data_IF_415915221779
#
_entry.id   IF_415915221779
#
_cell.length_a   1.000
_cell.length_b   1.000
_cell.length_c   1.000
_cell.angle_alpha   90.00
_cell.angle_beta   90.00
_cell.angle_gamma   90.00
#
_symmetry.space_group_name_H-M   'P 1'
#
loop_
_entity.id
_entity.type
_entity.pdbx_description
1 polymer ?
#
# COMPACT_ATOMS: atom_id res chain seq x y z
N UNK A 1 11.27 -49.91 20.05
CA UNK A 1 11.73 -49.38 19.18
C UNK A 1 10.56 -48.90 18.27
N UNK A 2 9.81 -47.86 18.36
CA UNK A 2 8.81 -47.23 18.20
C UNK A 2 7.99 -45.92 18.66
N UNK A 3 8.51 -45.44 19.65
CA UNK A 3 8.16 -44.03 20.22
C UNK A 3 8.89 -42.47 19.47
N UNK A 4 9.52 -42.62 18.87
CA UNK A 4 10.41 -42.10 18.58
C UNK A 4 9.87 -40.99 16.94
N UNK A 5 9.00 -41.82 16.52
CA UNK A 5 8.45 -41.67 14.81
C UNK A 5 7.42 -40.78 15.37
N UNK A 6 6.50 -40.30 16.32
CA UNK A 6 5.36 -39.28 16.29
C UNK A 6 5.80 -37.86 16.52
N UNK A 7 6.80 -37.73 17.50
CA UNK A 7 7.41 -36.62 17.38
C UNK A 7 8.03 -35.61 16.35
N UNK A 8 8.83 -36.92 15.36
CA UNK A 8 9.46 -36.62 14.12
C UNK A 8 8.55 -36.28 13.06
N UNK A 9 7.56 -36.60 13.00
CA UNK A 9 6.34 -36.53 12.13
C UNK A 9 5.46 -35.15 12.20
N UNK A 10 5.45 -35.09 13.59
CA UNK A 10 4.78 -33.77 13.99
C UNK A 10 5.50 -32.51 13.30
N UNK A 11 7.26 -32.45 13.98
CA UNK A 11 7.97 -31.26 13.79
C UNK A 11 8.02 -31.43 12.28
N UNK A 12 8.23 -32.41 11.20
CA UNK A 12 7.93 -32.31 10.11
C UNK A 12 6.95 -31.60 9.10
N UNK A 13 5.66 -32.10 9.93
CA UNK A 13 4.50 -31.50 9.33
C UNK A 13 4.61 -30.12 9.77
N UNK A 14 4.88 -29.43 10.81
CA UNK A 14 4.76 -28.23 11.21
C UNK A 14 5.90 -27.36 10.20
N UNK A 15 7.47 -27.73 9.69
CA UNK A 15 7.84 -27.53 9.04
C UNK A 15 7.18 -27.17 7.15
N UNK A 16 6.04 -28.17 6.70
CA UNK A 16 5.75 -28.28 5.85
C UNK A 16 4.68 -27.52 5.44
N UNK A 17 4.15 -27.23 6.93
CA UNK A 17 2.83 -25.88 6.70
C UNK A 17 3.66 -24.41 6.37
N UNK A 18 5.30 -24.66 7.16
CA UNK A 18 5.72 -23.09 6.48
C UNK A 18 6.42 -22.73 5.32
N UNK A 19 6.20 -23.64 4.43
CA UNK A 19 6.36 -22.66 2.80
C UNK A 19 5.30 -23.49 1.44
N UNK A 20 4.29 -22.68 0.94
CA UNK A 20 4.23 -21.75 0.01
C UNK A 20 3.40 -21.35 -0.02
N UNK A 21 2.55 -20.15 -0.28
CA UNK A 21 1.52 -19.55 -1.11
C UNK A 21 1.64 -17.99 -0.94
N UNK A 22 2.76 -17.50 -0.84
CA UNK A 22 3.23 -15.94 -0.19
C UNK A 22 2.58 -15.08 -1.13
N UNK A 23 1.93 -14.65 -2.44
CA UNK A 23 1.43 -14.09 -2.64
C UNK A 23 0.28 -13.62 -2.44
N UNK A 24 -0.13 -12.25 -2.46
CA UNK A 24 -1.56 -12.21 -2.27
C UNK A 24 -2.33 -11.87 -3.69
N UNK A 25 -3.44 -11.74 -3.86
CA UNK A 25 -4.34 -11.49 -4.55
C UNK A 25 -5.40 -10.43 -4.58
N UNK A 26 -5.71 -9.37 -5.45
CA UNK A 26 -6.18 -8.64 -5.11
C UNK A 26 -7.24 -8.04 -6.66
N UNK A 27 -8.50 -7.56 -6.21
CA UNK A 27 -8.95 -7.33 -7.58
C UNK A 27 -8.60 -5.65 -7.74
N UNK A 28 -8.35 -5.51 -8.91
CA UNK A 28 -8.61 -4.00 -9.71
C UNK A 28 -9.88 -3.75 -9.74
N UNK A 29 -9.93 -2.72 -9.42
CA UNK A 29 -11.03 -2.31 -9.13
C UNK A 29 -10.89 -0.63 -9.86
N UNK A 30 -11.42 -0.44 -11.24
CA UNK A 30 -11.31 0.16 -11.90
C UNK A 30 -12.55 2.00 -11.44
N UNK A 31 -11.81 3.23 -11.58
CA UNK A 31 -11.84 3.82 -11.00
C UNK A 31 -13.87 4.62 -11.15
N UNK A 32 -14.29 4.34 -12.76
CA UNK A 32 -15.43 4.38 -13.32
C UNK A 32 -16.10 2.85 -13.41
N UNK A 33 -15.73 2.15 -12.60
CA UNK A 33 -16.43 0.76 -12.86
C UNK A 33 -17.74 1.69 -11.25
N UNK A 34 -18.91 0.65 -11.57
CA UNK A 34 -19.95 0.89 -10.32
C UNK A 34 -19.46 0.39 -8.82
N UNK A 35 -18.64 -0.27 -8.83
CA UNK A 35 -18.49 -0.44 -7.73
C UNK A 35 -17.08 0.38 -7.08
N UNK A 36 -16.66 1.27 -7.64
CA UNK A 36 -15.96 2.20 -7.17
C UNK A 36 -16.43 3.54 -6.48
N UNK A 37 -16.17 4.09 -5.73
CA UNK A 37 -16.54 4.82 -4.56
C UNK A 37 -16.66 6.08 -5.38
N UNK A 38 -15.87 6.37 -6.80
CA UNK A 38 -15.30 7.58 -7.17
C UNK A 38 -16.54 7.18 -8.45
N UNK A 39 -17.20 5.81 -8.86
CA UNK A 39 -18.36 6.34 -10.08
C UNK A 39 -19.19 7.24 -9.98
N UNK A 40 -19.26 7.85 -10.90
CA UNK A 40 -20.35 8.58 -11.40
C UNK A 40 -21.46 8.19 -12.14
N UNK A 41 -22.80 7.89 -11.21
CA UNK A 41 -23.55 7.40 -12.12
C UNK A 41 -24.31 8.24 -13.07
N UNK A 42 -24.34 9.46 -13.22
CA UNK A 42 -24.83 10.74 -14.03
C UNK A 42 -24.13 10.52 -15.59
N UNK A 43 -23.10 10.13 -15.22
CA UNK A 43 -22.25 10.11 -17.13
C UNK A 43 -22.51 8.90 -17.73
N UNK A 44 -22.87 9.49 -19.01
CA UNK A 44 -23.24 8.64 -20.05
C UNK A 44 -21.80 7.48 -20.66
N UNK A 45 -22.11 6.46 -21.09
CA UNK A 45 -20.67 5.80 -21.67
C UNK A 45 -19.51 6.46 -22.47
N UNK A 46 -19.93 7.52 -23.43
CA UNK A 46 -19.04 8.32 -24.31
C UNK A 46 -18.99 9.15 -23.40
N UNK A 47 -19.35 10.05 -22.33
CA UNK A 47 -18.67 11.14 -21.75
C UNK A 47 -17.85 10.63 -20.64
N UNK A 48 -17.78 9.12 -20.01
CA UNK A 48 -17.00 8.14 -19.35
C UNK A 48 -16.05 8.03 -19.96
N UNK A 49 -15.79 7.54 -21.06
CA UNK A 49 -15.02 7.30 -22.34
C UNK A 49 -14.26 8.50 -22.62
N UNK A 50 -14.71 9.81 -22.89
CA UNK A 50 -13.94 11.06 -23.24
C UNK A 50 -13.44 11.66 -22.16
N UNK A 51 -13.75 11.76 -20.30
CA UNK A 51 -13.36 12.25 -19.59
C UNK A 51 -12.34 10.95 -19.45
N UNK A 52 -11.87 10.21 -19.82
CA UNK A 52 -10.98 8.90 -19.54
C UNK A 52 -9.75 9.52 -20.36
N UNK A 53 -9.90 9.50 -21.26
CA UNK A 53 -9.10 10.03 -22.87
C UNK A 53 -8.63 11.38 -22.43
N UNK A 54 -9.52 12.42 -22.01
CA UNK A 54 -8.49 13.54 -21.49
C UNK A 54 -7.67 13.23 -20.25
N UNK A 55 -7.85 12.82 -19.34
CA UNK A 55 -7.02 12.48 -18.60
C UNK A 55 -5.66 11.56 -18.79
N UNK A 56 -6.03 10.88 -19.62
CA UNK A 56 -4.83 10.28 -20.55
C UNK A 56 -4.14 11.43 -21.27
N UNK A 57 -4.69 12.23 -21.96
CA UNK A 57 -4.14 13.23 -23.07
C UNK A 57 -3.68 14.33 -22.38
N UNK A 58 -3.49 14.87 -21.21
CA UNK A 58 -3.05 15.79 -20.37
C UNK A 58 -1.77 15.80 -20.01
N UNK A 59 -1.38 14.35 -20.15
CA UNK A 59 -0.27 13.47 -19.89
C UNK A 59 1.41 13.86 -20.64
N UNK A 60 0.91 14.54 -22.05
CA UNK A 60 1.40 14.62 -22.89
C UNK A 60 1.60 15.57 -23.89
N UNK A 61 1.50 16.88 -23.07
CA UNK A 61 1.72 18.69 -23.29
C UNK A 61 2.76 18.72 -23.03
N UNK A 62 4.25 18.77 -23.84
CA UNK A 62 5.32 19.59 -23.74
C UNK A 62 6.32 19.01 -24.99
N UNK A 63 6.33 20.96 -25.53
CA UNK A 63 7.53 20.86 -26.75
C UNK A 63 8.75 20.92 -26.35
N UNK A 64 9.03 19.59 -26.62
CA UNK A 64 11.11 19.54 -26.64
C UNK A 64 11.44 17.80 -25.41
N UNK A 65 11.28 16.98 -26.42
CA UNK A 65 12.36 15.40 -25.85
C UNK A 65 11.49 15.11 -25.03
N UNK A 66 11.52 13.72 -25.26
CA UNK A 66 10.84 12.28 -24.12
C UNK A 66 11.43 12.67 -22.67
N UNK A 67 10.65 14.04 -22.27
CA UNK A 67 11.22 13.65 -20.81
C UNK A 67 9.32 13.23 -20.43
N UNK A 68 9.75 12.13 -19.87
CA UNK A 68 8.91 11.70 -19.22
C UNK A 68 8.29 12.63 -17.91
N UNK A 69 7.57 13.46 -17.56
CA UNK A 69 7.21 14.27 -17.13
C UNK A 69 6.15 13.88 -16.06
N UNK A 70 6.64 13.55 -14.30
CA UNK A 70 5.86 12.59 -13.64
C UNK A 70 4.90 13.67 -13.13
N UNK A 71 3.50 14.09 -14.02
CA UNK A 71 2.37 14.83 -13.38
C UNK A 71 1.74 14.03 -12.57
N UNK A 72 1.64 14.75 -11.48
CA UNK A 72 0.58 14.04 -10.27
C UNK A 72 -1.02 14.07 -10.82
N UNK A 73 -1.42 12.92 -10.96
CA UNK A 73 -2.78 12.64 -11.76
C UNK A 73 -3.59 12.03 -11.18
N UNK A 74 -4.94 11.85 -11.06
CA UNK A 74 -5.91 10.89 -10.74
C UNK A 74 -5.49 9.47 -10.96
N UNK A 75 -5.88 8.90 -10.11
CA UNK A 75 -5.71 7.52 -9.70
C UNK A 75 -7.32 6.65 -10.70
N UNK A 76 -6.26 5.62 -11.61
CA UNK A 76 -7.29 4.89 -12.65
C UNK A 76 -7.39 3.63 -11.78
N UNK A 77 -6.71 3.04 -10.87
CA UNK A 77 -7.25 1.76 -10.40
C UNK A 77 -7.20 1.59 -8.57
N UNK A 78 -7.91 1.11 -8.23
CA UNK A 78 -8.01 1.11 -6.51
C UNK A 78 -7.76 -0.57 -6.49
N UNK A 79 -7.42 -0.58 -5.13
CA UNK A 79 -7.69 -2.37 -4.13
C UNK A 79 -7.81 -2.11 -3.21
N UNK A 80 -8.52 -2.89 -3.06
CA UNK A 80 -8.82 -3.20 -1.38
C UNK A 80 -8.00 -4.11 -0.72
N UNK A 81 -7.17 -4.18 0.52
CA UNK A 81 -6.18 -4.51 0.86
C UNK A 81 -6.56 -4.30 2.61
N UNK A 82 -6.02 -5.48 3.34
CA UNK A 82 -6.25 -5.62 4.59
C UNK A 82 -5.03 -5.28 5.37
N UNK A 83 -5.31 -4.54 6.08
CA UNK A 83 -3.65 -4.43 7.53
C UNK A 83 -4.12 -4.82 8.44
N UNK A 84 -2.83 -5.26 9.09
CA UNK A 84 -2.83 -5.76 10.62
C UNK A 84 -3.25 -6.96 11.13
N UNK A 85 -3.37 -6.78 12.31
CA UNK A 85 -4.32 -8.27 12.76
C UNK A 85 -5.08 -7.38 14.47
N UNK A 86 -6.32 -7.15 14.71
CA UNK A 86 -7.51 -7.65 13.52
C UNK A 86 -7.05 -7.12 12.25
N UNK A 87 -7.39 -7.36 10.81
CA UNK A 87 -7.36 -6.69 9.47
C UNK A 87 -8.23 -6.05 9.57
N UNK A 88 -7.63 -4.30 8.90
CA UNK A 88 -7.89 -3.10 8.96
C UNK A 88 -8.61 -3.18 7.53
N UNK A 89 -9.67 -2.86 7.12
CA UNK A 89 -9.40 -2.96 5.18
C UNK A 89 -9.76 -1.38 4.71
N UNK A 90 -8.97 -1.08 4.17
CA UNK A 90 -8.65 -0.14 3.51
C UNK A 90 -8.35 -0.05 2.01
N UNK A 91 -8.75 0.76 1.11
CA UNK A 91 -9.15 1.16 -0.44
C UNK A 91 -7.60 2.14 -0.60
N UNK A 92 -6.76 1.19 -1.60
CA UNK A 92 -5.61 1.76 -1.78
C UNK A 92 -5.16 2.11 -3.41
N UNK A 93 -4.59 3.01 -4.00
CA UNK A 93 -4.34 3.31 -5.51
C UNK A 93 -3.21 1.92 -5.87
N UNK A 94 -3.45 1.18 -6.93
CA UNK A 94 -2.59 0.62 -7.35
C UNK A 94 -1.42 1.46 -8.38
N UNK A 95 -0.43 2.23 -7.41
CA UNK A 95 0.56 2.82 -8.05
C UNK A 95 1.76 2.29 -8.30
N UNK A 96 1.76 2.09 -9.61
CA UNK A 96 3.05 1.19 -10.00
C UNK A 96 4.62 1.71 -10.29
N UNK A 97 4.33 3.19 -10.26
CA UNK A 97 5.34 4.46 -10.54
C UNK A 97 6.32 4.87 -9.57
N UNK A 98 5.90 4.00 -8.79
CA UNK A 98 6.40 4.32 -7.17
C UNK A 98 7.14 3.25 -6.20
N UNK A 99 8.12 3.63 -5.37
CA UNK A 99 9.14 2.70 -4.84
C UNK A 99 8.39 2.18 -3.37
N UNK A 100 7.53 2.52 -2.89
CA UNK A 100 7.10 2.63 -1.58
C UNK A 100 5.15 2.51 -1.39
N UNK A 101 4.88 1.51 -0.71
CA UNK A 101 3.59 1.02 -0.36
C UNK A 101 3.58 1.67 1.01
N UNK A 102 2.26 2.92 0.68
CA UNK A 102 2.02 3.39 2.52
C UNK A 102 0.60 3.24 2.66
N UNK A 103 -0.12 3.79 3.65
CA UNK A 103 -1.51 4.30 3.90
C UNK A 103 -1.50 5.07 4.65
N UNK A 104 -2.57 5.62 4.99
CA UNK A 104 -3.09 6.88 6.00
C UNK A 104 -2.64 5.97 7.42
N UNK A 105 -2.48 6.44 8.51
CA UNK A 105 -1.89 6.09 9.94
C UNK A 105 -2.68 7.40 10.76
N UNK A 106 -3.09 6.83 11.59
CA UNK A 106 -3.86 7.77 12.69
C UNK A 106 -5.38 6.92 14.08
N UNK A 107 -5.64 7.67 14.18
CA UNK A 107 -6.86 7.51 14.66
C UNK A 107 -7.74 8.56 14.27
N UNK A 108 -9.28 8.54 14.53
CA UNK A 108 -10.48 8.40 13.47
C UNK A 108 -10.22 10.00 12.80
N UNK A 109 -10.12 9.90 11.67
CA UNK A 109 -10.43 11.13 10.60
C UNK A 109 -11.59 11.46 9.99
N UNK A 110 -11.88 12.69 9.93
CA UNK A 110 -13.04 12.43 9.07
C UNK A 110 -12.30 13.77 7.87
N UNK A 111 -13.22 13.45 6.88
CA UNK A 111 -12.91 14.08 5.23
C UNK A 111 -13.16 15.26 5.30
N UNK A 112 -13.21 15.87 3.94
CA UNK A 112 -13.63 17.11 3.63
C UNK A 112 -15.47 17.26 3.52
N UNK A 113 -16.14 16.06 3.27
CA UNK A 113 -17.51 15.64 2.81
C UNK A 113 -18.01 15.10 4.43
N UNK A 114 -16.83 15.30 5.45
CA UNK A 114 -17.39 15.29 7.04
C UNK A 114 -17.72 13.33 7.30
N UNK A 115 -17.51 12.71 6.36
CA UNK A 115 -17.51 11.33 6.32
C UNK A 115 -16.00 10.18 6.92
N UNK A 116 -15.84 9.44 8.27
CA UNK A 116 -15.06 9.00 8.65
C UNK A 116 -14.20 8.22 7.47
N UNK A 117 -12.88 8.91 7.68
CA UNK A 117 -12.08 7.95 6.85
C UNK A 117 -11.42 6.32 7.49
N UNK A 118 -11.37 5.70 6.87
CA UNK A 118 -11.00 4.30 7.91
C UNK A 118 -9.60 4.22 7.23
N UNK A 119 -8.54 4.82 8.49
CA UNK A 119 -7.25 4.76 8.65
C UNK A 119 -6.47 3.65 9.22
N UNK A 120 -5.26 3.08 8.83
CA UNK A 120 -4.56 2.27 10.14
C UNK A 120 -4.83 2.84 11.10
N UNK A 121 -4.71 2.01 12.74
CA UNK A 121 -4.93 2.43 13.86
C UNK A 121 -3.57 1.63 14.50
N UNK A 122 -2.05 1.62 13.83
CA UNK A 122 -1.10 0.71 14.63
C UNK A 122 -1.66 0.31 15.92
N UNK A 123 -1.60 1.25 16.68
CA UNK A 123 -1.76 0.60 17.98
C UNK A 123 -2.90 0.10 18.53
N UNK A 124 -3.89 -0.43 17.65
CA UNK A 124 -4.71 -0.82 17.54
C UNK A 124 -4.88 -2.88 16.88
N UNK A 125 -3.14 -2.89 16.28
CA UNK A 125 -2.69 -4.34 15.28
C UNK A 125 -1.98 -4.63 16.14
N UNK A 126 -1.72 -6.47 16.48
CA UNK A 126 -1.07 -7.06 17.40
C UNK A 126 0.23 -7.59 16.50
N UNK A 127 -0.31 -7.38 14.87
CA UNK A 127 1.20 -7.70 14.26
C UNK A 127 2.02 -6.28 13.58
N UNK A 128 1.89 -5.22 14.52
CA UNK A 128 2.39 -4.27 14.18
C UNK A 128 3.40 -4.36 14.82
N UNK A 129 5.06 -4.51 14.32
CA UNK A 129 5.91 -4.64 14.75
C UNK A 129 7.16 -3.06 15.27
N UNK A 130 6.22 -1.95 15.40
CA UNK A 130 7.00 -0.81 15.47
C UNK A 130 7.46 0.08 14.26
N UNK A 131 7.83 1.07 14.75
CA UNK A 131 8.68 2.23 13.74
C UNK A 131 9.84 1.49 13.15
N UNK A 132 9.89 1.26 11.78
CA UNK A 132 11.40 0.40 11.40
C UNK A 132 12.97 1.54 12.40
N UNK A 133 13.33 0.70 12.65
CA UNK A 133 15.03 1.41 13.38
C UNK A 133 15.73 2.05 11.74
N UNK A 134 16.88 3.04 12.43
CA UNK A 134 17.76 3.46 11.16
C UNK A 134 18.77 2.52 11.03
N UNK A 135 19.42 1.60 11.98
CA UNK A 135 20.32 0.34 11.64
C UNK A 135 19.81 -0.86 10.99
N UNK A 136 18.19 -0.82 10.27
CA UNK A 136 17.83 -2.22 9.72
C UNK A 136 18.21 -1.75 8.18
N UNK A 137 18.36 -3.21 7.63
CA UNK A 137 18.58 -2.78 6.45
C UNK A 137 17.26 -2.74 5.62
N UNK A 138 15.97 -2.76 5.64
CA UNK A 138 14.73 -2.22 5.22
C UNK A 138 15.32 -0.75 4.99
N UNK A 139 15.75 0.20 6.15
CA UNK A 139 16.10 1.78 6.10
C UNK A 139 17.54 1.82 5.11
N UNK A 140 18.45 1.27 5.48
CA UNK A 140 19.87 1.33 4.25
C UNK A 140 18.87 0.94 2.98
N UNK A 141 18.41 0.24 2.24
CA UNK A 141 18.00 -0.26 1.12
C UNK A 141 17.53 1.36 0.58
N UNK A 142 17.19 2.10 1.28
CA UNK A 142 15.97 3.55 1.03
C UNK A 142 17.44 4.81 0.06
N UNK A 143 18.61 4.25 0.73
CA UNK A 143 19.39 5.28 1.03
C UNK A 143 19.44 6.45 1.15
N UNK A 144 20.44 7.50 0.82
CA UNK A 144 20.43 9.41 1.16
C UNK A 144 20.43 9.66 -0.65
N UNK A 145 19.63 10.79 -0.40
CA UNK A 145 19.01 11.34 0.76
C UNK A 145 17.12 11.13 0.80
N UNK A 146 16.94 9.90 0.44
CA UNK A 146 15.26 9.19 0.31
C UNK A 146 15.20 9.05 1.89
N UNK A 147 16.31 8.09 3.15
CA UNK A 147 15.81 8.06 4.03
C UNK A 147 16.19 9.27 5.31
N UNK A 148 15.73 9.65 6.20
CA UNK A 148 16.21 10.49 7.23
C UNK A 148 16.55 9.64 8.82
N UNK A 149 16.92 10.10 8.95
CA UNK A 149 17.67 9.60 10.20
C UNK A 149 17.74 10.63 11.77
N UNK A 150 17.22 10.84 12.78
CA UNK A 150 17.68 11.82 13.55
C UNK A 150 19.23 11.62 14.13
N UNK A 151 20.25 12.67 13.73
CA UNK A 151 21.39 12.67 14.27
C UNK A 151 21.75 12.93 15.76
N UNK A 152 20.52 12.79 16.63
CA UNK A 152 20.27 12.45 18.12
C UNK A 152 21.56 11.47 18.67
N UNK A 153 22.32 10.79 19.26
CA UNK A 153 22.54 9.51 19.79
C UNK A 153 21.50 8.97 20.45
N UNK A 154 20.65 9.15 20.75
CA UNK A 154 19.71 7.92 21.31
C UNK A 154 19.36 6.64 20.34
N UNK A 155 19.30 5.05 21.35
CA UNK A 155 19.44 4.18 20.57
C UNK A 155 17.76 3.94 19.62
N UNK A 156 16.78 4.70 20.15
CA UNK A 156 16.02 4.69 18.60
C UNK A 156 15.26 5.36 18.19
N UNK A 157 16.24 5.56 16.88
CA UNK A 157 16.11 6.68 15.64
C UNK A 157 15.18 5.76 14.89
N UNK A 158 14.43 6.31 14.48
CA UNK A 158 13.12 5.72 13.61
C UNK A 158 13.72 6.25 11.88
N UNK A 159 13.75 5.67 11.29
CA UNK A 159 13.76 5.74 9.64
C UNK A 159 12.69 6.70 8.80
N UNK A 160 12.53 7.62 8.84
CA UNK A 160 11.60 7.90 8.13
C UNK A 160 12.51 8.40 6.52
N UNK A 161 10.79 8.10 5.82
CA UNK A 161 11.01 8.20 4.09
C UNK A 161 10.72 10.04 3.86
N UNK A 162 11.80 10.52 3.21
CA UNK A 162 11.70 12.10 2.97
C UNK A 162 10.77 11.95 1.42
#
# INVERSE_FOLDING_TARGET
MEATALPVLLLFAFLLAGQRCCGFSVELIHRDSPRSPFHDPALSPHARMLAAARRSLASGGGEGGAVSRIVTRSFEYLMSVNVGTPPTHLLAIADTGSDLVWVNCGGNSIDSSGQERVVFDPTRSSSYGGPVGCRSDACKALGQPAASCDAGGGSDNSCQFR
#
